data_IF_836930693681
#
_entry.id   IF_836930693681
#
_cell.length_a   1.000
_cell.length_b   1.000
_cell.length_c   1.000
_cell.angle_alpha   90.00
_cell.angle_beta   90.00
_cell.angle_gamma   90.00
#
_symmetry.space_group_name_H-M   'P 1'
#
loop_
_entity.id
_entity.type
_entity.pdbx_description
1 polymer ?
#
# COMPACT_ATOMS: atom_id res chain seq x y z
N UNK A 1 25.62 -23.80 -35.16
CA UNK A 1 25.24 -22.55 -34.67
C UNK A 1 23.65 -23.01 -35.19
N UNK A 2 22.44 -22.27 -34.88
CA UNK A 2 21.46 -21.59 -35.58
C UNK A 2 20.36 -22.11 -35.25
N UNK A 3 19.71 -21.11 -33.90
CA UNK A 3 18.63 -21.55 -32.91
C UNK A 3 17.54 -21.33 -34.12
N UNK A 4 16.29 -21.91 -34.00
CA UNK A 4 14.86 -21.66 -34.76
C UNK A 4 13.80 -22.40 -33.78
N UNK A 5 13.65 -21.87 -32.55
CA UNK A 5 12.46 -22.71 -32.00
C UNK A 5 11.18 -22.12 -32.17
N UNK A 6 10.64 -23.21 -32.60
CA UNK A 6 9.19 -22.97 -33.76
C UNK A 6 8.04 -21.74 -32.79
N UNK A 7 7.67 -20.73 -33.07
CA UNK A 7 6.42 -20.30 -32.45
C UNK A 7 5.64 -21.19 -32.52
N UNK A 8 4.71 -21.70 -31.85
CA UNK A 8 3.54 -22.12 -31.75
C UNK A 8 2.47 -20.47 -31.82
N UNK A 9 2.03 -20.29 -33.13
CA UNK A 9 1.07 -19.09 -33.59
C UNK A 9 -0.24 -19.75 -33.31
N UNK A 10 -1.23 -19.75 -31.67
CA UNK A 10 -2.67 -20.54 -32.18
C UNK A 10 -3.76 -18.93 -32.65
N UNK A 11 -3.56 -19.61 -33.88
CA UNK A 11 -5.18 -18.93 -34.79
C UNK A 11 -6.10 -18.84 -34.07
N UNK A 12 -6.52 -17.75 -33.77
CA UNK A 12 -8.10 -17.97 -33.35
C UNK A 12 -8.83 -17.18 -33.81
N UNK A 13 -9.49 -17.54 -35.34
CA UNK A 13 -10.62 -17.18 -36.05
C UNK A 13 -11.71 -17.72 -35.46
N UNK A 14 -12.60 -16.87 -34.85
CA UNK A 14 -14.24 -17.17 -34.81
C UNK A 14 -14.73 -15.77 -34.43
N UNK A 15 -15.75 -15.85 -35.45
CA UNK A 15 -17.04 -15.21 -35.68
C UNK A 15 -17.17 -13.88 -34.67
N UNK A 16 -17.34 -12.66 -35.19
CA UNK A 16 -18.84 -11.29 -35.04
C UNK A 16 -19.92 -11.93 -35.43
N UNK A 17 -20.76 -12.38 -33.84
CA UNK A 17 -22.22 -11.96 -33.95
C UNK A 17 -22.38 -11.21 -32.50
N UNK A 18 -23.56 -10.13 -32.53
CA UNK A 18 -23.92 -9.31 -31.64
C UNK A 18 -24.47 -10.22 -30.32
N UNK A 19 -23.65 -8.88 -29.30
CA UNK A 19 -24.09 -8.74 -28.25
C UNK A 19 -22.82 -7.51 -27.43
N UNK A 20 -23.35 -6.46 -27.03
CA UNK A 20 -22.65 -5.30 -26.60
C UNK A 20 -22.33 -6.01 -25.20
N UNK A 21 -22.05 -7.50 -24.64
CA UNK A 21 -21.56 -8.02 -23.52
C UNK A 21 -19.95 -7.15 -23.11
N UNK A 22 -20.50 -5.97 -21.97
CA UNK A 22 -19.54 -5.43 -21.38
C UNK A 22 -18.37 -6.09 -20.76
N UNK A 23 -17.45 -5.85 -21.91
CA UNK A 23 -15.75 -6.74 -21.93
C UNK A 23 -15.85 -7.15 -20.31
N UNK A 24 -16.15 -7.71 -18.70
CA UNK A 24 -15.58 -7.84 -18.31
C UNK A 24 -14.29 -8.79 -17.98
N UNK A 25 -13.11 -7.29 -18.66
CA UNK A 25 -11.96 -7.73 -18.22
C UNK A 25 -11.34 -8.39 -16.65
N UNK A 26 -11.01 -9.63 -16.18
CA UNK A 26 -11.05 -10.11 -15.17
C UNK A 26 -9.54 -9.18 -15.13
N UNK A 27 -9.72 -8.22 -13.84
CA UNK A 27 -8.98 -7.46 -12.92
C UNK A 27 -7.63 -8.46 -12.15
N UNK A 28 -6.92 -9.04 -12.99
CA UNK A 28 -5.73 -9.75 -12.24
C UNK A 28 -5.96 -9.44 -11.14
N UNK A 29 -5.75 -9.87 -9.63
CA UNK A 29 -5.68 -9.46 -8.32
C UNK A 29 -4.17 -9.16 -8.37
N UNK A 30 -4.23 -7.74 -7.80
CA UNK A 30 -2.98 -6.75 -8.14
C UNK A 30 -2.35 -7.52 -7.15
N UNK A 31 -0.90 -8.03 -8.21
CA UNK A 31 -0.15 -9.26 -7.55
C UNK A 31 1.09 -8.22 -6.42
N UNK A 32 1.76 -8.59 -5.49
CA UNK A 32 2.63 -7.77 -4.41
C UNK A 32 3.92 -7.23 -4.98
N UNK A 33 3.97 -6.25 -4.38
CA UNK A 33 5.82 -5.28 -4.81
C UNK A 33 6.29 -5.32 -4.10
N UNK A 34 7.23 -6.10 -3.82
CA UNK A 34 8.44 -5.41 -2.53
C UNK A 34 8.74 -4.35 -2.39
N UNK A 35 8.79 -3.88 -1.95
CA UNK A 35 9.33 -2.11 -0.36
C UNK A 35 7.38 -1.21 -0.87
N UNK A 36 8.21 -0.04 -1.20
CA UNK A 36 7.16 0.86 -0.48
C UNK A 36 7.27 1.81 -1.99
N UNK A 37 5.83 2.01 -2.30
CA UNK A 37 5.57 2.57 -3.37
C UNK A 37 6.10 4.47 -3.19
N UNK A 38 6.90 4.57 -4.51
CA UNK A 38 7.44 5.92 -4.17
C UNK A 38 6.32 7.44 -3.52
N UNK A 39 5.57 7.29 -3.92
CA UNK A 39 4.26 8.44 -3.49
C UNK A 39 4.21 8.47 -2.54
N UNK A 40 4.12 7.33 -1.28
CA UNK A 40 4.37 7.15 0.28
C UNK A 40 5.47 7.45 0.80
N UNK A 41 6.95 7.27 0.19
CA UNK A 41 8.03 7.37 0.70
C UNK A 41 7.98 8.88 1.23
N UNK A 42 8.58 9.37 2.24
CA UNK A 42 9.15 10.30 2.80
C UNK A 42 8.79 10.49 4.58
N UNK A 43 9.03 11.62 4.87
CA UNK A 43 8.86 12.05 6.62
C UNK A 43 7.87 13.02 6.73
N UNK A 44 6.74 12.71 7.63
CA UNK A 44 5.48 13.29 7.61
C UNK A 44 5.15 13.25 9.10
N UNK A 45 4.34 14.40 9.73
CA UNK A 45 4.31 15.02 10.30
C UNK A 45 2.55 15.22 11.01
N UNK A 46 1.82 14.50 11.65
CA UNK A 46 0.69 14.80 12.17
C UNK A 46 0.51 16.31 12.62
N UNK A 47 -0.46 17.17 11.64
CA UNK A 47 -0.81 18.82 12.70
C UNK A 47 -1.42 18.72 14.02
N UNK A 48 -1.97 17.30 14.45
CA UNK A 48 -2.50 17.21 16.15
C UNK A 48 -1.59 16.24 16.54
N UNK A 49 -1.71 17.42 18.18
CA UNK A 49 -0.42 16.74 18.92
C UNK A 49 -1.82 15.61 19.84
N UNK A 50 -0.92 14.60 19.82
CA UNK A 50 -1.36 13.33 21.44
C UNK A 50 -0.55 13.51 22.74
N UNK A 51 -1.00 13.06 23.36
CA UNK A 51 -0.58 13.22 24.84
C UNK A 51 0.46 13.58 25.00
N UNK A 52 1.19 14.69 26.16
CA UNK A 52 2.28 15.69 25.95
C UNK A 52 2.91 16.24 24.94
N UNK A 53 1.64 16.45 24.25
CA UNK A 53 2.35 17.87 23.24
C UNK A 53 2.81 17.49 22.07
N UNK A 54 3.11 15.89 21.95
CA UNK A 54 4.02 15.32 21.13
C UNK A 54 3.19 15.37 19.56
N UNK A 55 3.87 15.74 18.60
CA UNK A 55 3.57 15.72 16.87
C UNK A 55 3.50 14.06 16.59
N UNK A 56 2.70 13.50 16.14
CA UNK A 56 3.16 11.98 15.84
C UNK A 56 3.76 12.11 14.32
N UNK A 57 4.76 11.44 13.87
CA UNK A 57 5.28 11.20 12.93
C UNK A 57 5.44 9.76 12.71
N UNK A 58 5.55 10.16 11.06
CA UNK A 58 5.74 8.88 10.01
C UNK A 58 6.84 8.68 8.92
N UNK A 59 7.35 8.04 9.07
CA UNK A 59 8.87 7.99 8.08
C UNK A 59 8.80 6.94 7.08
N UNK A 60 8.43 7.30 5.98
CA UNK A 60 8.48 6.08 4.86
C UNK A 60 9.96 6.28 4.28
N UNK A 61 10.07 5.01 3.93
CA UNK A 61 11.52 4.67 3.32
C UNK A 61 10.95 3.12 2.31
N UNK A 62 11.90 2.91 1.44
CA UNK A 62 11.62 1.67 0.54
C UNK A 62 11.34 0.33 0.97
N UNK A 63 12.50 0.19 2.38
CA UNK A 63 12.73 -0.89 2.93
C UNK A 63 11.76 -0.82 4.22
N UNK A 64 11.26 -0.02 4.61
CA UNK A 64 11.15 0.80 6.71
C UNK A 64 10.02 1.45 6.34
N UNK A 65 9.18 1.04 7.27
CA UNK A 65 8.08 1.89 7.68
C UNK A 65 8.23 2.50 9.68
N UNK A 66 8.65 3.43 10.00
CA UNK A 66 8.60 3.86 11.08
C UNK A 66 7.51 4.77 11.49
N UNK A 67 6.35 4.17 12.38
CA UNK A 67 5.72 5.25 13.34
C UNK A 67 5.59 5.55 14.56
N UNK A 68 5.99 6.88 14.92
CA UNK A 68 6.14 7.18 16.41
C UNK A 68 4.86 7.48 16.69
N UNK A 69 3.69 7.53 17.84
CA UNK A 69 2.57 7.98 18.18
C UNK A 69 3.15 8.98 19.82
N UNK A 70 3.89 8.98 20.24
CA UNK A 70 4.34 8.88 21.34
C UNK A 70 6.03 9.15 21.62
N UNK A 71 6.75 10.44 22.28
CA UNK A 71 8.15 10.48 22.70
C UNK A 71 9.13 9.47 22.82
N UNK A 72 8.29 8.25 23.17
CA UNK A 72 9.74 6.94 23.53
C UNK A 72 8.71 5.94 23.18
N UNK A 73 7.70 5.91 21.81
CA UNK A 73 7.37 4.96 21.27
C UNK A 73 7.52 4.86 19.75
N UNK A 74 7.94 4.25 19.59
CA UNK A 74 8.34 3.80 17.86
C UNK A 74 8.47 2.33 17.63
N UNK A 75 7.19 2.10 16.66
CA UNK A 75 7.11 1.01 15.66
C UNK A 75 7.84 1.12 14.43
N UNK A 76 8.17 -0.33 14.05
CA UNK A 76 9.36 -0.20 13.12
C UNK A 76 8.30 -1.71 12.35
N UNK A 77 8.60 -1.50 11.30
CA UNK A 77 7.58 -2.50 10.22
C UNK A 77 8.65 -2.40 8.73
N UNK A 78 9.35 -3.37 8.92
CA UNK A 78 10.32 -3.83 7.55
C UNK A 78 9.84 -5.36 6.80
N UNK A 79 10.27 -5.78 5.55
CA UNK A 79 10.02 -7.02 4.92
C UNK A 79 8.31 -6.20 4.04
N UNK A 80 8.71 -4.80 3.71
CA UNK A 80 7.06 -4.09 3.13
C UNK A 80 7.17 -4.91 1.80
N UNK A 81 5.90 -4.87 1.48
CA UNK A 81 5.32 -5.22 0.04
C UNK A 81 4.35 -4.50 -0.07
N UNK A 82 3.55 -4.11 -0.99
CA UNK A 82 2.44 -3.26 -1.82
C UNK A 82 1.79 -3.88 -2.74
N UNK A 83 0.73 -3.47 -2.57
CA UNK A 83 -0.59 -3.89 -3.49
C UNK A 83 -1.21 -2.64 -3.92
N UNK A 84 -1.63 -2.04 -4.82
CA UNK A 84 -2.76 -0.92 -5.11
C UNK A 84 -4.38 -1.16 -4.89
N UNK A 85 -4.85 -0.66 -4.14
CA UNK A 85 -6.28 -0.88 -3.41
C UNK A 85 -6.98 0.17 -4.35
N UNK A 86 -6.57 1.42 -4.28
CA UNK A 86 -7.25 2.22 -5.08
C UNK A 86 -6.30 3.50 -5.45
N UNK A 87 -7.36 4.29 -6.28
CA UNK A 87 -6.58 5.20 -7.09
C UNK A 87 -5.60 5.85 -6.12
N UNK A 88 -6.31 6.72 -4.73
CA UNK A 88 -5.13 6.97 -3.87
C UNK A 88 -4.80 6.41 -2.65
N UNK A 89 -4.71 4.58 -2.86
CA UNK A 89 -4.68 3.72 -1.82
C UNK A 89 -3.71 3.08 -1.91
N UNK A 90 -2.45 2.49 -1.24
CA UNK A 90 -1.98 1.13 -1.57
C UNK A 90 -2.48 0.43 -0.10
N UNK A 91 -2.78 -0.82 -0.31
CA UNK A 91 -2.64 -2.19 1.21
C UNK A 91 -1.23 -2.49 0.99
N UNK A 92 -0.71 -2.57 2.18
CA UNK A 92 0.72 -2.68 2.72
C UNK A 92 0.64 -3.96 3.31
N UNK A 93 1.92 -4.55 3.51
CA UNK A 93 1.92 -6.02 4.15
C UNK A 93 3.81 -5.73 4.85
N UNK A 94 3.60 -6.37 6.10
CA UNK A 94 5.33 -6.11 6.82
C UNK A 94 5.24 -7.08 8.08
N UNK A 95 6.51 -6.83 8.68
CA UNK A 95 6.49 -7.53 9.65
C UNK A 95 6.79 -6.24 11.01
N UNK A 96 6.43 -6.51 12.16
CA UNK A 96 6.93 -5.52 13.14
C UNK A 96 8.30 -6.06 13.47
N UNK A 97 9.11 -5.38 13.91
CA UNK A 97 10.67 -5.68 14.33
C UNK A 97 10.91 -6.96 15.37
N UNK A 98 9.18 -7.40 16.18
CA UNK A 98 8.79 -8.08 17.22
C UNK A 98 8.50 -9.49 16.25
N UNK A 99 8.58 -9.76 15.15
CA UNK A 99 8.46 -10.68 14.63
C UNK A 99 6.61 -10.95 13.73
N UNK A 100 5.82 -10.10 14.64
CA UNK A 100 4.41 -10.12 13.84
C UNK A 100 4.17 -9.50 12.88
N UNK A 101 2.92 -10.10 11.97
CA UNK A 101 3.10 -9.17 10.45
C UNK A 101 1.90 -8.57 10.83
N UNK A 102 1.78 -7.63 10.02
CA UNK A 102 1.16 -6.57 9.94
C UNK A 102 0.46 -6.03 8.68
N UNK A 103 -0.40 -5.45 8.20
CA UNK A 103 -1.21 -4.97 6.92
C UNK A 103 -1.73 -3.74 7.75
N UNK A 104 -1.48 -2.42 6.88
CA UNK A 104 -1.77 -1.28 6.46
C UNK A 104 -2.76 -0.82 5.23
N UNK A 105 -3.61 -0.04 5.54
CA UNK A 105 -3.68 0.98 4.51
C UNK A 105 -3.19 2.31 4.14
N UNK A 106 -2.68 2.24 3.73
CA UNK A 106 -2.48 4.08 3.24
C UNK A 106 -2.93 4.43 2.03
N UNK A 107 -3.27 5.83 2.62
CA UNK A 107 -3.73 6.77 1.72
C UNK A 107 -2.60 7.91 1.70
N UNK A 108 -3.17 8.35 0.34
CA UNK A 108 -2.05 9.98 -0.41
C UNK A 108 -3.24 10.62 -1.00
N UNK A 109 -2.36 12.10 -0.66
CA UNK A 109 -3.36 13.12 -1.70
C UNK A 109 -2.11 14.33 -1.81
N UNK A 110 -2.40 15.36 -2.10
CA UNK A 110 -2.03 16.48 -1.89
C UNK A 110 -2.40 17.58 -0.96
N UNK A 111 -1.49 18.32 -0.39
CA UNK A 111 -1.92 19.33 0.33
C UNK A 111 -0.93 20.64 0.16
N UNK A 112 -0.94 21.96 0.17
CA UNK A 112 -0.15 22.66 -0.21
C UNK A 112 0.94 22.23 -0.97
N UNK A 113 0.73 21.68 -2.32
CA UNK A 113 1.59 21.26 -3.25
C UNK A 113 2.48 20.10 -2.82
N UNK A 114 2.47 19.84 -1.36
CA UNK A 114 3.29 18.85 -0.86
C UNK A 114 2.48 17.13 -0.50
N UNK A 115 2.76 16.01 -0.75
CA UNK A 115 2.16 14.69 -0.09
C UNK A 115 1.75 14.86 0.94
N UNK A 116 0.50 14.54 1.27
CA UNK A 116 0.17 14.16 2.82
C UNK A 116 -0.31 12.49 2.62
N UNK A 117 0.18 12.10 3.89
CA UNK A 117 -0.60 10.53 3.87
C UNK A 117 -1.45 10.09 4.96
N UNK A 118 -2.20 9.26 4.97
CA UNK A 118 -3.12 8.60 6.43
C UNK A 118 -2.53 6.86 6.31
N UNK A 119 -2.81 6.55 7.36
CA UNK A 119 -2.75 4.82 7.30
C UNK A 119 -4.03 4.67 8.46
N UNK A 120 -4.53 3.04 7.89
CA UNK A 120 -5.05 2.51 8.89
C UNK A 120 -4.40 1.05 9.03
N UNK A 121 -4.95 0.50 10.26
CA UNK A 121 -4.40 -0.90 10.70
C UNK A 121 -5.29 -1.80 10.36
N UNK A 122 -4.80 -2.93 10.30
CA UNK A 122 -5.31 -4.09 10.29
C UNK A 122 -4.98 -5.07 11.06
N UNK A 123 -5.41 -6.28 11.17
CA UNK A 123 -4.84 -7.82 11.35
C UNK A 123 -5.63 -8.80 10.94
N UNK A 124 -5.27 -10.21 10.87
CA UNK A 124 -5.97 -11.06 10.30
C UNK A 124 -6.92 -11.66 11.16
N UNK A 125 -7.86 -12.01 11.62
CA UNK A 125 -9.02 -12.77 12.30
C UNK A 125 -8.73 -13.84 10.76
N UNK A 126 -9.19 -15.13 11.36
CA UNK A 126 -9.65 -16.26 10.80
C UNK A 126 -9.28 -16.09 9.12
N UNK A 127 -8.03 -15.73 8.76
CA UNK A 127 -7.62 -15.74 7.67
C UNK A 127 -8.07 -14.10 6.56
N UNK A 128 -9.05 -13.59 7.22
CA UNK A 128 -9.28 -12.20 6.59
C UNK A 128 -9.01 -11.08 7.42
N UNK A 129 -8.83 -9.81 6.64
CA UNK A 129 -8.55 -8.74 7.22
C UNK A 129 -9.46 -7.75 8.08
N UNK A 130 -9.07 -7.56 9.08
CA UNK A 130 -10.15 -6.72 10.03
C UNK A 130 -9.12 -5.50 10.18
N UNK A 131 -9.96 -4.17 9.55
CA UNK A 131 -9.47 -2.83 9.69
C UNK A 131 -9.78 -2.58 11.02
N UNK A 132 -9.02 -1.38 11.80
CA UNK A 132 -9.33 -0.30 13.08
C UNK A 132 -10.72 0.36 12.59
N UNK A 133 -11.57 0.78 13.17
CA UNK A 133 -12.12 1.46 13.29
C UNK A 133 -11.81 3.30 11.96
N UNK A 134 -11.41 3.82 12.92
CA UNK A 134 -10.56 4.96 12.17
C UNK A 134 -9.07 5.14 12.16
N UNK A 135 -8.69 5.55 10.43
CA UNK A 135 -7.43 6.00 9.94
C UNK A 135 -6.73 6.82 11.75
N UNK A 136 -5.45 7.32 11.42
CA UNK A 136 -4.76 8.07 12.62
C UNK A 136 -4.55 9.28 12.08
N UNK A 137 -5.38 9.80 10.84
CA UNK A 137 -5.43 11.12 10.45
C UNK A 137 -4.34 11.24 9.32
N UNK A 138 -4.50 12.51 8.85
CA UNK A 138 -3.15 12.93 8.02
C UNK A 138 -1.87 13.51 8.77
N UNK A 139 -0.98 12.83 7.94
CA UNK A 139 0.20 13.22 8.52
C UNK A 139 0.71 14.58 6.86
N UNK A 140 1.59 15.20 7.14
CA UNK A 140 1.96 16.03 6.35
C UNK A 140 3.33 15.78 5.96
N UNK A 141 3.77 16.29 4.87
CA UNK A 141 5.06 16.56 4.50
C UNK A 141 6.16 17.45 4.96
N UNK A 142 6.74 17.33 5.12
CA UNK A 142 7.69 18.54 5.76
C UNK A 142 8.25 19.17 4.96
#
# INVERSE_FOLDING_TARGET
MHSHKIVKSLIFTAAVFGSLAAVQTPTAAAKWTTGMPKVLQGRFTSRYAKTGNFYPTLSVKANRLTIATQKKSKTTIENLAYRRSTPVSYVIKGTYKNGGRTYLRMMFGSYQGKTRVSYKSSHLINGHLRWTKHYAGWFYQK
#
